data_IF_790665164042
#
_entry.id   IF_790665164042
#
_cell.length_a   1.000
_cell.length_b   1.000
_cell.length_c   1.000
_cell.angle_alpha   90.00
_cell.angle_beta   90.00
_cell.angle_gamma   90.00
#
_symmetry.space_group_name_H-M   'P 1'
#
loop_
_entity.id
_entity.type
_entity.pdbx_description
1 polymer ?
#
# COMPACT_ATOMS: atom_id res chain seq x y z
N UNK A 1 -5.50 -6.63 28.20
CA UNK A 1 -4.40 -6.55 28.47
C UNK A 1 -4.34 -5.67 26.80
N UNK A 2 -3.93 -5.06 26.32
CA UNK A 2 -3.14 -4.01 25.09
C UNK A 2 -2.94 -5.38 23.82
N UNK A 3 -3.07 -5.75 22.52
CA UNK A 3 -2.67 -6.34 21.35
C UNK A 3 -1.37 -6.38 21.37
N UNK A 4 -0.70 -7.63 20.88
CA UNK A 4 0.76 -7.16 20.23
C UNK A 4 0.67 -6.53 19.01
N UNK A 5 1.57 -5.30 18.99
CA UNK A 5 1.39 -5.36 17.71
C UNK A 5 2.27 -5.85 16.34
N UNK A 6 2.65 -6.99 16.69
CA UNK A 6 3.35 -7.93 15.93
C UNK A 6 2.86 -9.19 16.63
N UNK A 7 1.57 -9.76 15.96
CA UNK A 7 0.70 -10.80 16.12
C UNK A 7 1.43 -12.03 15.84
N UNK A 8 1.20 -12.89 16.43
CA UNK A 8 2.23 -14.53 16.12
C UNK A 8 1.83 -14.61 14.79
N UNK A 9 0.32 -14.51 14.19
CA UNK A 9 0.12 -14.74 12.58
C UNK A 9 0.69 -13.73 11.59
N UNK A 10 0.95 -12.38 11.81
CA UNK A 10 1.52 -11.68 11.06
C UNK A 10 3.41 -11.71 11.06
N UNK A 11 3.90 -12.40 12.45
CA UNK A 11 5.11 -13.19 12.29
C UNK A 11 5.57 -14.02 11.38
N UNK A 12 4.80 -15.11 11.36
CA UNK A 12 4.96 -16.30 10.77
C UNK A 12 4.68 -15.99 9.52
N UNK A 13 3.85 -15.60 8.84
CA UNK A 13 4.04 -14.46 7.33
C UNK A 13 5.12 -14.02 7.10
N UNK A 14 5.21 -12.98 7.63
CA UNK A 14 6.72 -12.19 7.20
C UNK A 14 8.10 -12.47 7.52
N UNK A 15 8.24 -13.31 8.83
CA UNK A 15 9.51 -13.86 8.76
C UNK A 15 10.27 -14.96 7.88
N UNK A 16 9.82 -15.42 6.72
CA UNK A 16 10.33 -16.20 5.94
C UNK A 16 10.68 -15.42 4.86
N UNK A 17 10.63 -14.09 4.47
CA UNK A 17 10.38 -13.16 3.66
C UNK A 17 11.65 -12.64 3.89
N UNK A 18 12.39 -12.71 5.55
CA UNK A 18 12.97 -11.58 5.69
C UNK A 18 14.30 -12.23 4.91
N UNK A 19 15.56 -11.35 4.79
CA UNK A 19 16.63 -11.52 3.78
C UNK A 19 17.72 -12.36 5.02
N UNK A 20 18.45 -13.20 4.66
CA UNK A 20 19.12 -14.02 6.11
C UNK A 20 19.89 -12.58 6.44
N UNK A 21 20.45 -12.84 8.01
CA UNK A 21 21.16 -11.59 8.81
C UNK A 21 22.79 -11.92 8.26
N UNK A 22 23.02 -10.75 7.92
CA UNK A 22 24.46 -10.85 7.36
C UNK A 22 25.46 -11.77 8.12
N UNK A 23 26.37 -12.47 7.83
CA UNK A 23 27.62 -12.96 8.15
C UNK A 23 28.22 -11.98 8.94
N UNK A 24 28.50 -12.67 10.46
CA UNK A 24 28.98 -11.75 11.18
C UNK A 24 30.63 -12.25 11.22
N UNK A 25 31.48 -11.05 11.21
CA UNK A 25 33.22 -11.34 11.18
C UNK A 25 33.27 -12.04 12.12
N UNK A 26 34.67 -13.32 12.06
CA UNK A 26 35.42 -14.07 12.60
C UNK A 26 35.96 -12.94 13.96
N UNK A 27 36.86 -12.60 13.73
CA UNK A 27 37.54 -11.73 13.93
C UNK A 27 36.99 -10.47 15.42
N UNK A 28 36.41 -9.91 14.43
CA UNK A 28 35.17 -8.66 15.09
C UNK A 28 33.78 -8.77 15.28
N UNK A 29 33.22 -9.58 15.72
CA UNK A 29 31.68 -9.92 15.27
C UNK A 29 31.24 -8.69 15.48
N UNK A 30 31.61 -7.29 15.87
CA UNK A 30 30.72 -6.57 16.13
C UNK A 30 29.61 -6.98 17.21
N UNK A 31 28.75 -5.54 17.30
CA UNK A 31 27.20 -6.00 18.19
C UNK A 31 26.53 -6.80 17.52
N UNK A 32 25.85 -7.94 18.21
CA UNK A 32 24.25 -8.67 17.61
C UNK A 32 23.16 -7.81 17.18
N UNK A 33 22.90 -8.65 16.03
CA UNK A 33 21.86 -8.38 15.05
C UNK A 33 20.87 -8.19 16.06
N UNK A 34 19.54 -6.96 16.06
CA UNK A 34 18.62 -6.64 16.43
C UNK A 34 17.42 -7.88 16.10
N UNK A 35 16.67 -8.34 17.14
CA UNK A 35 15.68 -9.11 17.03
C UNK A 35 14.64 -8.69 16.04
N UNK A 36 14.31 -8.98 14.68
CA UNK A 36 13.69 -8.93 13.49
C UNK A 36 12.15 -8.44 13.70
N UNK A 37 11.82 -8.92 15.14
CA UNK A 37 10.40 -9.09 15.33
C UNK A 37 10.19 -8.20 16.04
N UNK A 38 11.12 -7.78 17.15
CA UNK A 38 11.18 -6.24 17.97
C UNK A 38 11.54 -4.87 16.83
N UNK A 39 12.47 -4.84 16.21
CA UNK A 39 12.31 -4.10 15.06
C UNK A 39 10.60 -3.60 13.78
N UNK A 40 10.61 -4.80 13.61
CA UNK A 40 8.91 -5.01 12.91
C UNK A 40 8.31 -4.18 13.83
N UNK A 41 8.09 -4.39 15.30
CA UNK A 41 7.09 -3.77 16.32
C UNK A 41 7.70 -2.30 16.61
N UNK A 42 9.10 -1.38 16.12
CA UNK A 42 9.06 -0.51 16.21
C UNK A 42 8.77 0.50 14.74
N UNK A 43 9.07 -0.43 13.78
CA UNK A 43 8.27 -0.02 12.38
C UNK A 43 6.70 0.60 12.61
N UNK A 44 5.72 -0.74 13.03
CA UNK A 44 4.35 -0.83 12.96
C UNK A 44 4.13 0.12 13.67
N UNK A 45 4.58 0.33 15.11
CA UNK A 45 4.30 1.68 15.72
C UNK A 45 4.95 3.19 15.28
N UNK A 46 5.88 3.25 14.58
CA UNK A 46 5.84 4.74 13.75
C UNK A 46 4.80 4.53 12.54
N UNK A 47 4.77 3.58 11.58
CA UNK A 47 3.44 3.38 11.18
C UNK A 47 2.17 3.92 11.28
N UNK A 48 1.53 3.29 12.94
CA UNK A 48 0.89 3.80 13.86
C UNK A 48 0.31 5.17 14.43
N UNK A 49 1.28 5.21 14.67
CA UNK A 49 1.74 6.49 15.64
C UNK A 49 1.66 8.12 14.43
N UNK A 50 2.41 7.92 13.84
CA UNK A 50 3.19 8.72 12.82
C UNK A 50 4.71 9.38 13.54
N UNK A 51 4.72 8.93 14.47
CA UNK A 51 5.68 9.80 15.51
C UNK A 51 7.29 10.04 14.38
N UNK A 52 7.77 11.31 14.69
CA UNK A 52 9.33 11.08 13.98
C UNK A 52 10.59 9.82 14.48
N UNK A 53 11.33 9.19 13.89
CA UNK A 53 12.07 8.05 13.83
C UNK A 53 12.69 8.38 15.64
N UNK A 54 13.37 9.69 15.83
CA UNK A 54 13.92 9.74 16.85
C UNK A 54 13.34 9.53 17.80
N UNK A 55 12.22 9.69 18.05
CA UNK A 55 11.09 9.63 18.94
C UNK A 55 10.76 8.19 19.27
N UNK A 56 10.95 7.53 19.08
CA UNK A 56 10.67 6.25 18.69
C UNK A 56 10.98 5.79 20.48
N UNK A 57 10.44 5.19 21.09
CA UNK A 57 10.73 4.64 22.81
C UNK A 57 11.93 3.71 22.52
N UNK A 58 12.94 3.84 23.91
CA UNK A 58 13.99 3.49 23.79
C UNK A 58 13.07 1.43 24.33
N UNK A 59 12.55 1.46 25.57
CA UNK A 59 11.48 0.76 26.25
C UNK A 59 10.77 -0.28 25.67
N UNK A 60 10.81 -0.08 24.35
CA UNK A 60 10.52 -0.72 23.49
C UNK A 60 11.29 -1.95 22.72
N UNK A 61 12.49 -2.01 23.11
CA UNK A 61 13.61 -2.73 22.72
C UNK A 61 13.74 -3.23 21.14
N UNK A 62 13.52 -1.97 20.66
CA UNK A 62 13.31 -2.43 18.97
C UNK A 62 14.72 -1.24 18.60
N UNK A 63 15.54 -1.09 19.36
CA UNK A 63 16.60 -0.48 19.10
C UNK A 63 16.36 0.85 18.50
N UNK A 64 17.12 1.92 17.89
CA UNK A 64 17.06 3.29 17.77
C UNK A 64 16.02 3.21 16.48
N UNK A 65 15.53 4.21 16.39
CA UNK A 65 14.51 4.64 15.59
C UNK A 65 15.22 4.92 14.13
N UNK A 66 16.40 5.15 13.57
CA UNK A 66 17.58 4.75 12.49
C UNK A 66 17.94 3.46 12.60
N UNK A 67 18.08 2.40 13.92
CA UNK A 67 17.80 1.41 12.92
C UNK A 67 17.02 0.74 12.31
N UNK A 68 15.45 1.14 13.00
CA UNK A 68 14.33 0.52 12.53
C UNK A 68 14.29 1.24 11.01
N UNK A 69 14.45 2.13 10.72
CA UNK A 69 14.64 2.84 9.68
C UNK A 69 15.56 2.14 8.53
N UNK A 70 16.48 1.54 9.39
CA UNK A 70 17.74 1.10 8.15
C UNK A 70 17.03 -0.52 7.87
N UNK A 71 16.42 -0.83 8.84
CA UNK A 71 15.51 -2.18 8.29
C UNK A 71 14.70 -2.35 7.72
N UNK A 72 13.52 -0.83 7.81
CA UNK A 72 12.75 -1.15 6.66
C UNK A 72 13.12 -0.60 5.05
N UNK A 73 13.85 0.39 5.06
CA UNK A 73 14.96 0.39 3.89
C UNK A 73 15.11 -0.71 3.46
N UNK A 74 16.47 -1.62 3.86
CA UNK A 74 16.58 -3.36 3.60
C UNK A 74 15.75 -4.00 3.01
N UNK A 75 14.65 -3.95 4.07
CA UNK A 75 13.93 -4.44 3.52
C UNK A 75 12.83 -4.58 2.31
N UNK A 76 12.73 -3.11 1.93
CA UNK A 76 12.33 -2.40 1.08
C UNK A 76 12.53 -3.21 0.18
N UNK A 77 14.17 -2.98 -0.08
CA UNK A 77 14.99 -3.15 -1.73
C UNK A 77 15.53 -4.77 -1.24
N UNK A 78 14.71 -5.70 -0.29
CA UNK A 78 14.77 -6.95 -0.69
C UNK A 78 13.51 -7.53 -0.80
N UNK A 79 12.43 -6.50 -1.50
CA UNK A 79 10.81 -6.67 -1.94
C UNK A 79 9.75 -7.49 -0.71
N UNK A 80 10.44 -7.19 0.82
CA UNK A 80 9.73 -7.86 1.71
C UNK A 80 8.38 -7.85 2.11
N UNK A 81 8.16 -6.51 1.75
CA UNK A 81 6.91 -5.82 1.73
C UNK A 81 5.82 -5.97 1.03
N UNK A 82 6.32 -6.07 -0.19
CA UNK A 82 5.38 -6.85 -1.63
C UNK A 82 5.05 -8.05 -1.59
N UNK A 83 6.48 -8.97 -0.87
CA UNK A 83 6.04 -9.96 -0.83
C UNK A 83 4.89 -10.82 0.35
N UNK A 84 5.04 -9.65 1.31
CA UNK A 84 4.41 -9.99 2.54
C UNK A 84 2.50 -9.67 1.84
N UNK A 85 2.71 -8.46 1.30
CA UNK A 85 1.46 -8.42 0.55
C UNK A 85 0.53 -9.46 -0.29
N UNK A 86 1.28 -9.78 -1.21
CA UNK A 86 1.65 -10.98 -1.83
C UNK A 86 0.95 -12.22 -1.16
N UNK A 87 1.80 -12.68 -0.20
CA UNK A 87 1.38 -14.04 0.08
C UNK A 87 -0.18 -13.80 1.14
N UNK A 88 -0.58 -12.32 1.71
CA UNK A 88 -1.71 -12.38 2.16
C UNK A 88 -3.15 -12.32 1.30
N UNK A 89 -2.81 -11.49 0.03
CA UNK A 89 -3.92 -11.99 -1.13
C UNK A 89 -3.89 -12.99 -1.51
N UNK A 90 -2.88 -14.33 -1.77
CA UNK A 90 -2.87 -15.18 -2.14
C UNK A 90 -3.56 -16.16 -1.15
N UNK A 91 -3.43 -15.94 0.46
CA UNK A 91 -4.36 -16.76 1.26
C UNK A 91 -5.81 -16.74 1.63
N UNK A 92 -6.43 -14.62 0.88
CA UNK A 92 -7.21 -14.26 1.11
C UNK A 92 -8.10 -15.01 -0.01
N UNK A 93 -7.17 -15.00 -1.17
CA UNK A 93 -7.85 -16.20 -2.45
C UNK A 93 -8.05 -17.33 -2.26
N UNK A 94 -7.05 -18.20 -1.54
CA UNK A 94 -7.60 -19.36 -0.57
C UNK A 94 -8.54 -19.46 -0.03
N UNK A 95 -9.25 -18.56 0.97
CA UNK A 95 -10.21 -18.48 1.60
C UNK A 95 -11.38 -18.24 0.70
N UNK A 96 -11.59 -17.89 -0.43
CA UNK A 96 -12.19 -17.02 -1.03
C UNK A 96 -12.99 -15.78 -0.80
N UNK A 97 -12.04 -14.99 -0.33
CA UNK A 97 -12.44 -13.76 0.44
C UNK A 97 -12.22 -12.85 -0.62
N UNK A 98 -11.72 -13.17 -1.72
CA UNK A 98 -11.11 -11.54 -2.86
C UNK A 98 -12.77 -11.94 -3.68
N UNK A 99 -13.60 -10.87 -3.90
CA UNK A 99 -14.21 -10.96 -4.87
C UNK A 99 -14.21 -9.88 -6.18
N UNK A 100 -13.76 -10.69 -6.94
CA UNK A 100 -13.09 -10.00 -8.22
C UNK A 100 -14.42 -9.78 -9.18
N UNK A 101 -15.56 -10.24 -8.91
CA UNK A 101 -16.52 -9.43 -9.85
C UNK A 101 -16.59 -8.07 -10.43
N UNK A 102 -16.26 -7.65 -9.05
CA UNK A 102 -15.89 -5.65 -9.45
C UNK A 102 -14.52 -5.38 -8.78
N UNK A 103 -14.11 -4.23 -9.12
CA UNK A 103 -12.80 -3.49 -8.43
C UNK A 103 -13.28 -1.72 -8.45
N UNK A 104 -12.86 -1.32 -8.05
CA UNK A 104 -12.84 0.32 -7.48
C UNK A 104 -11.60 1.06 -7.41
N UNK A 105 -11.46 1.90 -8.69
CA UNK A 105 -10.45 2.76 -8.17
C UNK A 105 -10.16 3.81 -8.01
N UNK A 106 -9.61 4.59 -7.14
CA UNK A 106 -9.62 6.00 -6.55
C UNK A 106 -8.52 6.33 -6.07
N UNK A 107 -7.86 8.27 -5.78
CA UNK A 107 -6.66 8.84 -5.78
C UNK A 107 -7.05 9.33 -4.41
N UNK A 108 -5.95 9.42 -3.90
CA UNK A 108 -6.30 10.10 -2.28
C UNK A 108 -4.75 11.07 -2.28
N UNK A 109 -4.79 12.66 -2.09
CA UNK A 109 -3.49 14.03 -2.21
C UNK A 109 -3.38 13.23 -0.56
N UNK A 110 -1.83 13.16 -0.06
CA UNK A 110 -0.90 13.43 1.18
C UNK A 110 0.02 14.64 0.89
N UNK A 111 -0.03 15.48 1.68
CA UNK A 111 1.02 16.57 1.74
C UNK A 111 2.66 16.01 2.33
N UNK A 112 3.17 16.38 1.42
CA UNK A 112 4.88 15.97 1.77
C UNK A 112 5.82 17.04 1.95
N UNK A 113 5.62 17.38 3.38
CA UNK A 113 6.36 18.31 3.89
C UNK A 113 7.99 18.52 3.82
N UNK A 114 8.56 16.93 3.59
CA UNK A 114 9.80 17.24 3.35
C UNK A 114 10.05 17.35 2.03
N UNK A 115 9.21 17.31 1.02
CA UNK A 115 9.60 16.98 -0.11
C UNK A 115 9.94 15.35 -0.73
N UNK A 116 10.69 15.13 -1.77
CA UNK A 116 11.63 14.26 -2.33
C UNK A 116 10.89 13.91 -3.65
N UNK A 117 11.29 12.45 -3.85
CA UNK A 117 10.57 11.74 -4.79
C UNK A 117 9.41 11.20 -5.20
N UNK A 118 8.77 11.64 -6.06
CA UNK A 118 7.64 11.55 -5.96
C UNK A 118 6.38 12.40 -5.59
N UNK A 119 6.96 13.28 -5.26
CA UNK A 119 6.14 14.84 -4.98
C UNK A 119 5.87 15.63 -5.77
N UNK A 120 5.10 16.60 -5.75
CA UNK A 120 4.71 17.72 -6.69
C UNK A 120 3.32 18.62 -6.13
N UNK A 121 3.30 19.67 -6.83
CA UNK A 121 2.85 20.82 -6.12
C UNK A 121 1.25 20.44 -6.38
N UNK A 122 0.84 20.30 -5.63
CA UNK A 122 -0.97 20.15 -5.39
C UNK A 122 -1.64 21.24 -6.29
N UNK A 123 -2.46 20.71 -6.92
CA UNK A 123 -3.27 22.13 -7.63
C UNK A 123 -4.59 22.05 -6.67
N UNK A 124 -5.19 21.56 -5.36
CA UNK A 124 -6.10 21.45 -5.06
C UNK A 124 -6.12 21.75 -3.39
N UNK A 125 -4.31 21.94 -3.13
CA UNK A 125 -4.04 22.44 -2.08
C UNK A 125 -2.42 23.57 -2.38
N UNK A 126 -3.49 24.57 -3.01
CA UNK A 126 -2.82 25.83 -3.28
C UNK A 126 -1.32 25.62 -3.72
N UNK A 127 -0.70 24.50 -4.23
CA UNK A 127 0.56 24.18 -4.57
C UNK A 127 1.58 24.25 -4.01
N UNK A 128 0.85 23.24 -2.28
CA UNK A 128 1.90 22.75 -1.82
C UNK A 128 2.84 21.39 -2.09
N UNK A 129 3.15 21.07 -1.88
CA UNK A 129 4.52 19.60 -2.39
C UNK A 129 3.16 18.74 -1.52
N UNK A 130 2.80 17.83 -1.99
CA UNK A 130 2.18 16.41 -1.76
C UNK A 130 2.34 15.06 -2.97
N UNK A 131 2.08 13.86 -2.13
CA UNK A 131 2.14 12.68 -2.93
C UNK A 131 0.24 12.35 -3.16
N UNK A 132 0.27 11.38 -4.32
CA UNK A 132 -0.54 10.80 -4.52
C UNK A 132 -0.80 9.18 -4.13
N UNK A 133 -1.96 8.44 -3.18
CA UNK A 133 -1.71 7.52 -2.94
C UNK A 133 -2.64 6.93 -4.52
N UNK A 134 -2.76 6.02 -5.12
CA UNK A 134 -3.76 5.44 -6.52
C UNK A 134 -4.02 4.34 -5.83
N UNK A 135 -5.33 3.55 -5.36
CA UNK A 135 -5.80 2.31 -4.58
C UNK A 135 -6.33 1.71 -5.58
N UNK A 136 -6.50 0.49 -5.48
CA UNK A 136 -6.98 -0.49 -6.41
C UNK A 136 -7.70 -1.45 -5.20
N UNK A 137 -8.86 -1.73 -5.69
CA UNK A 137 -9.47 -2.54 -4.44
C UNK A 137 -10.35 -3.66 -5.09
N UNK A 138 -10.35 -4.84 -4.81
CA UNK A 138 -11.63 -5.36 -4.76
C UNK A 138 -12.91 -5.14 -4.34
N UNK A 139 -14.31 -5.85 -4.42
CA UNK A 139 -15.80 -5.39 -4.21
C UNK A 139 -15.60 -4.98 -2.93
N UNK A 140 -15.04 -5.98 -1.71
CA UNK A 140 -14.89 -5.97 -0.03
C UNK A 140 -14.23 -4.19 -0.08
N UNK A 141 -13.67 -4.18 -0.34
CA UNK A 141 -12.49 -3.29 -0.14
C UNK A 141 -10.94 -3.49 0.12
N UNK A 142 -10.78 -4.93 -0.27
CA UNK A 142 -9.16 -5.28 0.15
C UNK A 142 -8.32 -4.67 -1.19
N UNK A 143 -7.29 -3.91 -0.42
CA UNK A 143 -6.30 -3.44 -1.24
C UNK A 143 -5.85 -4.09 -2.58
N UNK A 144 -5.91 -4.52 -3.67
CA UNK A 144 -4.88 -5.27 -4.22
C UNK A 144 -3.83 -4.45 -5.01
N UNK A 145 -4.37 -3.52 -4.93
CA UNK A 145 -2.24 -3.13 -5.54
C UNK A 145 -2.86 -0.86 -4.98
N UNK A 146 -1.59 -0.52 -5.17
CA UNK A 146 -1.42 0.67 -4.30
C UNK A 146 0.01 0.91 -5.27
N UNK A 147 -0.28 2.46 -6.06
CA UNK A 147 1.19 3.08 -6.72
C UNK A 147 0.72 4.46 -5.94
N UNK A 148 2.21 5.34 -5.91
CA UNK A 148 2.25 7.09 -5.76
C UNK A 148 3.01 7.29 -6.65
N UNK A 149 2.43 8.44 -6.68
CA UNK A 149 2.74 9.26 -7.66
C UNK A 149 2.93 11.26 -6.91
N UNK A 150 3.46 12.04 -7.78
CA UNK A 150 3.73 13.35 -7.59
C UNK A 150 2.09 13.86 -7.34
N UNK A 151 1.72 15.28 -6.68
CA UNK A 151 0.57 15.18 -6.83
C UNK A 151 -0.14 16.12 -7.85
N UNK A 152 0.81 16.52 -8.82
CA UNK A 152 0.84 17.32 -9.49
C UNK A 152 0.49 15.97 -10.98
N UNK A 153 0.59 14.67 -10.74
CA UNK A 153 0.34 14.08 -11.97
C UNK A 153 -1.47 13.86 -12.36
N UNK A 154 -1.65 13.64 -13.44
CA UNK A 154 -3.33 13.45 -13.60
C UNK A 154 -3.56 12.12 -13.32
N UNK A 155 -4.66 12.20 -12.57
CA UNK A 155 -5.48 10.67 -11.73
C UNK A 155 -5.40 9.61 -13.18
N UNK A 156 -5.75 9.94 -14.61
CA UNK A 156 -5.81 9.41 -15.42
C UNK A 156 -4.75 8.68 -16.08
N UNK A 157 -3.15 9.17 -16.17
CA UNK A 157 -2.21 8.66 -16.46
C UNK A 157 -2.00 7.46 -15.45
N UNK A 158 -2.48 7.38 -14.11
CA UNK A 158 -1.93 6.43 -13.36
C UNK A 158 -2.89 5.03 -13.52
N UNK A 159 -4.32 5.21 -13.68
CA UNK A 159 -5.07 4.49 -14.27
C UNK A 159 -4.57 2.58 -14.58
N UNK A 160 -3.79 2.23 -15.72
CA UNK A 160 -3.87 1.81 -16.48
C UNK A 160 -1.97 1.12 -15.41
N UNK A 161 -1.12 1.74 -14.97
CA UNK A 161 0.14 1.17 -13.88
C UNK A 161 -0.73 0.81 -12.52
N UNK A 162 -1.59 1.22 -11.84
CA UNK A 162 -2.65 0.51 -10.91
C UNK A 162 -3.05 -0.57 -10.84
N UNK A 163 -3.51 -0.28 -12.17
CA UNK A 163 -4.02 -1.75 -12.85
C UNK A 163 -3.40 -3.19 -13.25
N UNK A 164 -2.18 -2.90 -14.07
CA UNK A 164 -0.88 -3.23 -13.71
C UNK A 164 0.01 -3.66 -12.66
N UNK A 165 -0.44 -2.62 -11.89
CA UNK A 165 0.78 -3.45 -10.39
C UNK A 165 -0.26 -4.65 -9.79
N UNK A 166 -1.81 -4.27 -10.34
CA UNK A 166 -2.44 -5.75 -9.06
C UNK A 166 -1.33 -7.11 -9.42
N UNK A 167 -1.30 -7.83 -8.22
CA UNK A 167 -0.33 -8.98 -8.38
C UNK A 167 -1.02 -9.83 -9.22
N UNK A 168 -0.45 -10.98 -9.71
CA UNK A 168 -1.18 -12.56 -9.80
C UNK A 168 -1.04 -13.42 -8.63
N UNK A 169 -2.52 -13.20 -8.22
CA UNK A 169 -2.90 -13.57 -6.78
C UNK A 169 -3.55 -15.25 -7.25
N UNK A 170 -2.36 -16.21 -6.48
CA UNK A 170 -2.79 -17.45 -6.47
C UNK A 170 -4.08 -18.15 -4.96
N UNK A 171 -3.67 -19.09 -5.06
CA UNK A 171 -4.91 -19.85 -3.97
C UNK A 171 -6.41 -20.81 -4.61
N UNK A 172 -6.50 -20.09 -5.54
CA UNK A 172 -7.46 -21.45 -6.26
C UNK A 172 -6.92 -22.01 -7.44
N UNK A 173 -7.46 -22.98 -7.72
CA UNK A 173 -7.02 -24.18 -8.99
C UNK A 173 -7.13 -23.27 -10.29
N UNK A 174 -6.11 -23.28 -11.00
CA UNK A 174 -5.98 -22.89 -12.35
C UNK A 174 -4.92 -21.86 -12.58
N UNK A 175 -5.46 -20.72 -13.39
CA UNK A 175 -4.44 -19.50 -13.26
C UNK A 175 -4.48 -18.49 -12.26
N UNK A 176 -3.52 -17.74 -11.68
CA UNK A 176 -3.63 -16.40 -10.76
C UNK A 176 -4.65 -15.54 -11.86
N UNK A 177 -5.66 -15.53 -10.46
CA UNK A 177 -5.87 -14.00 -10.73
C UNK A 177 -5.12 -13.26 -10.82
N UNK A 178 -5.68 -11.86 -11.65
CA UNK A 178 -4.51 -10.57 -11.67
C UNK A 178 -6.28 -9.69 -11.92
N UNK A 179 -6.84 -9.81 -12.78
CA UNK A 179 -7.78 -8.65 -13.31
C UNK A 179 -9.25 -8.83 -13.29
N UNK A 180 -9.98 -7.94 -12.54
CA UNK A 180 -11.69 -8.08 -11.85
C UNK A 180 -12.17 -7.86 -13.26
N UNK A 181 -13.29 -8.22 -13.06
CA UNK A 181 -14.13 -8.45 -14.14
C UNK A 181 -14.97 -6.74 -14.43
N UNK A 182 -15.13 -6.42 -13.89
CA UNK A 182 -15.46 -4.77 -13.89
C UNK A 182 -14.47 -3.83 -13.00
N UNK A 183 -14.17 -2.98 -13.69
CA UNK A 183 -13.29 -1.65 -12.90
C UNK A 183 -14.32 -0.23 -12.80
N UNK A 184 -14.98 0.20 -11.57
CA UNK A 184 -15.30 1.55 -11.13
C UNK A 184 -14.17 2.54 -10.95
N UNK A 185 -14.41 3.26 -11.23
CA UNK A 185 -13.63 5.10 -11.35
C UNK A 185 -14.58 6.12 -11.59
N UNK A 186 -13.70 7.44 -10.93
CA UNK A 186 -14.49 8.31 -11.41
C UNK A 186 -14.01 9.17 -12.59
N UNK A 187 -15.12 10.35 -13.06
CA UNK A 187 -14.49 11.27 -14.11
C UNK A 187 -13.11 11.37 -14.13
N UNK A 188 -12.26 11.66 -13.55
CA UNK A 188 -10.76 12.14 -13.21
C UNK A 188 -10.33 11.14 -14.90
N UNK A 189 -10.28 9.52 -14.32
CA UNK A 189 -10.00 8.82 -15.21
C UNK A 189 -10.74 8.20 -16.41
N UNK A 190 -11.90 8.86 -16.89
CA UNK A 190 -12.57 9.04 -17.87
C UNK A 190 -11.81 9.14 -19.14
N UNK A 191 -11.28 8.21 -20.13
CA UNK A 191 -10.64 8.89 -21.36
C UNK A 191 -11.25 7.72 -22.62
N UNK A 192 -11.30 7.89 -23.81
CA UNK A 192 -11.37 6.81 -24.36
C UNK A 192 -10.59 5.71 -24.72
N UNK A 193 -9.13 6.39 -24.79
CA UNK A 193 -8.17 5.65 -25.09
C UNK A 193 -8.19 4.54 -23.88
N UNK A 194 -8.33 4.98 -22.68
CA UNK A 194 -8.50 4.32 -21.22
C UNK A 194 -9.37 2.53 -20.95
N UNK A 195 -10.55 3.50 -21.78
CA UNK A 195 -11.62 2.55 -21.81
C UNK A 195 -11.23 1.20 -22.98
N UNK A 196 -10.22 1.33 -23.92
CA UNK A 196 -10.01 0.09 -24.87
C UNK A 196 -8.89 0.20 -24.04
N UNK A 197 -7.82 0.35 -23.74
CA UNK A 197 -6.66 -0.32 -23.46
C UNK A 197 -7.39 -1.08 -21.58
N UNK A 198 -8.55 -1.09 -21.24
CA UNK A 198 -9.05 -1.41 -19.92
C UNK A 198 -9.82 -3.04 -20.80
N UNK A 199 -10.12 -2.60 -21.76
CA UNK A 199 -11.11 -3.97 -22.59
C UNK A 199 -10.36 -4.70 -23.20
N UNK A 200 -9.02 -4.28 -23.63
CA UNK A 200 -7.83 -5.13 -23.90
C UNK A 200 -6.99 -6.46 -22.83
N UNK A 201 -7.67 -5.46 -21.65
CA UNK A 201 -7.38 -6.37 -20.42
C UNK A 201 -8.49 -7.42 -19.95
N UNK A 202 -9.28 -7.26 -20.72
CA UNK A 202 -10.74 -7.93 -20.58
C UNK A 202 -11.33 -7.59 -19.17
N UNK A 203 -11.03 -6.15 -18.68
CA UNK A 203 -11.75 -5.41 -18.12
C UNK A 203 -12.74 -4.60 -18.44
N UNK A 204 -13.81 -4.85 -17.74
CA UNK A 204 -15.10 -3.88 -18.18
C UNK A 204 -15.21 -2.69 -17.30
N UNK A 205 -14.50 -1.30 -18.00
CA UNK A 205 -14.82 -0.03 -17.43
C UNK A 205 -15.84 0.63 -17.12
N UNK A 206 -16.22 0.79 -15.61
CA UNK A 206 -17.38 1.49 -15.71
C UNK A 206 -17.10 2.99 -14.73
N UNK A 207 -16.85 3.91 -15.98
CA UNK A 207 -16.33 5.23 -15.69
C UNK A 207 -17.28 6.65 -15.48
N UNK A 208 -17.32 6.90 -14.43
CA UNK A 208 -18.27 7.92 -15.10
C UNK A 208 -18.18 9.16 -15.78
N UNK A 209 -18.68 9.87 -17.27
CA UNK A 209 -18.59 9.85 -18.21
C UNK A 209 -18.70 11.70 -17.90
N UNK A 210 -17.24 12.07 -18.30
CA UNK A 210 -17.22 13.50 -18.44
C UNK A 210 -18.26 14.31 -19.54
N UNK A 211 -18.47 15.39 -18.83
CA UNK A 211 -19.77 16.47 -19.12
C UNK A 211 -21.12 15.74 -19.12
N UNK A 212 -21.35 14.56 -18.27
CA UNK A 212 -22.92 14.38 -18.02
C UNK A 212 -23.32 15.12 -16.37
N UNK A 213 -24.27 14.91 -16.58
CA UNK A 213 -24.95 15.45 -15.29
C UNK A 213 -24.62 14.61 -14.27
N UNK A 214 -24.64 14.97 -12.50
CA UNK A 214 -24.41 14.41 -11.70
C UNK A 214 -25.73 13.52 -11.22
N UNK A 215 -25.00 12.43 -11.52
CA UNK A 215 -25.96 11.03 -9.94
C UNK A 215 -25.86 9.81 -11.40
N UNK A 216 -24.24 9.60 -11.58
CA UNK A 216 -24.20 8.57 -12.34
C UNK A 216 -24.57 6.58 -11.94
N UNK A 217 -24.75 7.21 -10.34
CA UNK A 217 -25.16 6.06 -8.97
C UNK A 217 -24.00 5.01 -8.93
N UNK A 218 -22.87 5.74 -9.59
CA UNK A 218 -21.73 4.71 -9.20
C UNK A 218 -21.11 4.72 -7.88
N UNK A 219 -21.55 5.86 -7.15
CA UNK A 219 -21.23 6.03 -5.83
C UNK A 219 -21.57 4.74 -4.73
N UNK A 220 -22.19 4.17 -5.24
CA UNK A 220 -22.44 2.96 -4.46
C UNK A 220 -21.35 1.57 -4.47
N UNK A 221 -20.63 2.02 -5.69
CA UNK A 221 -19.96 0.50 -6.21
C UNK A 221 -18.35 1.34 -5.86
N UNK A 222 -17.73 3.00 -5.53
CA UNK A 222 -17.10 3.96 -5.53
C UNK A 222 -16.69 3.82 -3.87
N UNK A 223 -17.69 3.86 -3.05
CA UNK A 223 -17.73 3.84 -1.64
C UNK A 223 -16.17 3.35 -0.91
N UNK A 224 -16.19 1.64 -1.84
CA UNK A 224 -15.38 0.78 -1.08
C UNK A 224 -13.92 1.12 -0.69
N UNK A 225 -13.20 1.69 -2.39
CA UNK A 225 -12.08 1.92 -1.95
C UNK A 225 -11.89 3.51 -1.50
N UNK A 226 -13.22 4.41 -1.12
CA UNK A 226 -12.49 5.77 -0.07
C UNK A 226 -13.04 5.34 0.92
N UNK A 227 -13.11 3.95 1.29
CA UNK A 227 -13.36 3.71 2.57
C UNK A 227 -11.79 2.74 3.51
N UNK A 228 -11.62 2.30 1.76
CA UNK A 228 -10.06 1.64 1.94
C UNK A 228 -9.11 2.60 2.20
N UNK A 229 -9.38 3.80 1.24
CA UNK A 229 -8.16 4.74 1.31
C UNK A 229 -8.31 5.53 3.25
N UNK A 230 -9.52 5.61 3.61
CA UNK A 230 -9.77 6.05 4.96
C UNK A 230 -9.07 5.06 6.06
N UNK A 231 -9.36 3.42 5.67
CA UNK A 231 -8.01 2.71 6.47
C UNK A 231 -7.05 2.87 6.25
N UNK A 232 -6.43 3.31 4.75
CA UNK A 232 -4.55 3.73 5.07
C UNK A 232 -4.50 4.84 5.67
N UNK A 233 -5.52 5.90 5.66
CA UNK A 233 -5.31 7.16 6.20
C UNK A 233 -5.47 7.27 8.25
N UNK A 234 -6.14 5.76 8.53
CA UNK A 234 -6.37 5.22 10.14
C UNK A 234 -4.66 5.09 10.45
N UNK A 235 -3.46 4.70 9.64
CA UNK A 235 -2.35 5.11 10.01
C UNK A 235 -1.40 6.02 9.84
N UNK A 236 -1.53 7.02 10.56
CA UNK A 236 -1.29 8.67 11.01
C UNK A 236 0.42 8.75 10.17
N UNK A 237 1.47 7.82 9.99
CA UNK A 237 2.56 8.30 9.26
C UNK A 237 1.95 8.30 7.46
N UNK A 238 1.06 7.59 7.31
CA UNK A 238 0.38 8.02 6.05
C UNK A 238 -0.67 9.07 5.96
N UNK A 239 -0.98 9.63 6.98
CA UNK A 239 -1.62 11.16 6.54
C UNK A 239 -0.69 12.27 6.14
N UNK A 240 0.57 12.15 6.51
CA UNK A 240 1.56 13.13 6.17
C UNK A 240 2.67 12.82 5.56
N UNK A 241 3.35 12.71 4.32
CA UNK A 241 4.51 12.19 3.87
C UNK A 241 5.63 12.99 4.34
N UNK A 242 6.51 12.75 5.06
CA UNK A 242 7.52 13.75 5.42
C UNK A 242 9.31 12.50 5.06
N UNK A 243 9.07 11.31 4.75
CA UNK A 243 9.87 10.63 3.99
C UNK A 243 10.13 11.37 2.64
N UNK A 244 11.61 11.51 2.72
CA UNK A 244 11.85 12.42 1.27
C UNK A 244 12.45 10.63 0.08
N UNK A 245 12.88 9.52 0.33
CA UNK A 245 12.81 8.64 -0.41
C UNK A 245 11.52 7.90 -0.81
N UNK A 246 10.83 7.57 -1.95
CA UNK A 246 9.43 7.17 -2.60
C UNK A 246 9.42 5.66 -1.96
N UNK A 247 10.92 5.06 -2.05
CA UNK A 247 10.90 3.43 -1.48
C UNK A 247 10.40 3.34 0.21
N UNK A 248 10.62 5.12 0.95
CA UNK A 248 10.47 4.36 2.21
C UNK A 248 8.84 4.50 2.37
N UNK A 249 8.18 5.62 1.74
CA UNK A 249 7.25 5.96 1.71
C UNK A 249 5.93 4.46 1.12
N UNK A 250 6.38 3.83 0.18
CA UNK A 250 5.97 2.74 -0.45
C UNK A 250 6.01 1.69 0.11
N UNK A 251 7.23 1.10 1.06
CA UNK A 251 7.51 0.62 2.41
C UNK A 251 6.13 0.24 3.29
N UNK A 252 5.94 2.02 3.66
CA UNK A 252 4.89 1.94 4.75
C UNK A 252 3.61 1.64 4.00
N UNK A 253 3.31 2.63 2.70
CA UNK A 253 2.17 1.97 2.21
C UNK A 253 1.82 0.45 1.83
N UNK A 254 2.85 -0.10 1.55
CA UNK A 254 2.84 -2.01 1.19
C UNK A 254 2.01 -2.30 2.48
N UNK A 255 3.00 -2.38 3.64
CA UNK A 255 2.63 -2.74 4.79
C UNK A 255 1.37 -2.21 5.43
N UNK A 256 1.28 -1.06 5.17
CA UNK A 256 -0.32 -0.94 5.59
C UNK A 256 -1.80 -1.41 5.23
N UNK A 257 -1.27 -1.77 3.65
CA UNK A 257 -2.06 -2.78 2.83
C UNK A 257 -2.41 -3.91 3.54
N UNK A 258 -0.93 -4.70 3.56
CA UNK A 258 -0.80 -5.75 4.44
C UNK A 258 -1.85 -6.09 5.56
N UNK A 259 -1.41 -4.99 6.65
CA UNK A 259 -2.38 -5.01 8.20
C UNK A 259 -3.48 -4.84 7.41
N UNK A 260 -4.10 -4.39 6.29
CA UNK A 260 -5.31 -4.33 6.27
C UNK A 260 -5.86 -5.70 5.68
N UNK A 261 -5.30 -6.21 4.79
CA UNK A 261 -5.75 -7.57 4.38
C UNK A 261 -6.02 -8.50 5.61
N UNK A 262 -4.76 -8.39 6.74
CA UNK A 262 -5.01 -9.17 7.52
C UNK A 262 -6.43 -9.02 8.70
N UNK A 263 -6.91 -7.96 8.35
CA UNK A 263 -8.56 -7.75 8.78
C UNK A 263 -9.26 -8.79 8.27
N UNK A 264 -9.10 -8.96 7.04
CA UNK A 264 -10.12 -9.94 6.73
C UNK A 264 -9.93 -11.35 6.48
N UNK A 265 -8.82 -11.95 7.27
CA UNK A 265 -8.60 -13.28 7.31
C UNK A 265 -9.04 -13.56 8.82
#
# INVERSE_FOLDING_TARGET
MAQPLVSDALWERISPLLPPPKPRRFRYPGRKPLDPRKVLTGIIFVLKTGIPWELLPQEMGCGSGMSCWNYLHAWQLAGVWEGLHQVLLDELQEADRIDWSRSAVDSSHVRALGGGEKTGKNPTDRGKLGTKHHVATDAQGIPLAVTITGSNVPDVKELLHVVDAIPPVQGQVGRPRQRPATMYADRAYDSVEHRYEMRARSIRPQFARRNTAHGSGLGIFRYVVERTVSWLHSFRKLRIRTDRKAGIHEAFVALASSLICMWFL
#
